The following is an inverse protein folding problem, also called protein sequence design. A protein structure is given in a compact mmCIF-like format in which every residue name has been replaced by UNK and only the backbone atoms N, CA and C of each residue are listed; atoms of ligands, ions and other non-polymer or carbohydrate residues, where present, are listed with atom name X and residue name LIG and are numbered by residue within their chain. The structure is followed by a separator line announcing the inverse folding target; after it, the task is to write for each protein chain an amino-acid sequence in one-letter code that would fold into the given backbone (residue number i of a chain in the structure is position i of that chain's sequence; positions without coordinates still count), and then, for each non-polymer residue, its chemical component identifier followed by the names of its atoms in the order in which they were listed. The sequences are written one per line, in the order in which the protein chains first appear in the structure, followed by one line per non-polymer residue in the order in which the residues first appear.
data_IF_555734227910
#
_entry.id   IF_555734227910
#
_cell.length_a   1.000
_cell.length_b   1.000
_cell.length_c   1.000
_cell.angle_alpha   90.00
_cell.angle_beta   90.00
_cell.angle_gamma   90.00
#
_symmetry.space_group_name_H-M   'P 1'
#
loop_
_entity.id
_entity.type
_entity.pdbx_description
1 polymer ?
#
# COMPACT_ATOMS: atom_id res chain seq x y z
N UNK A 1 -19.66 22.03 -5.03
CA UNK A 1 -18.86 20.66 -4.86
C UNK A 1 -18.32 19.89 -5.66
N UNK A 2 -18.47 20.67 -7.29
CA UNK A 2 -17.26 20.15 -8.16
C UNK A 2 -16.52 20.95 -8.60
N UNK A 3 -15.57 21.64 -7.30
CA UNK A 3 -14.32 22.10 -7.49
C UNK A 3 -13.11 21.80 -8.28
N UNK A 4 -13.05 20.52 -7.72
CA UNK A 4 -11.37 19.73 -8.50
C UNK A 4 -11.67 18.22 -8.71
N UNK A 5 -10.61 18.12 -9.28
CA UNK A 5 -10.78 16.45 -9.62
C UNK A 5 -10.21 15.58 -8.03
N UNK A 6 -11.61 14.93 -8.04
CA UNK A 6 -11.08 13.99 -6.72
C UNK A 6 -12.32 12.77 -6.33
N UNK A 7 -11.94 12.05 -5.17
CA UNK A 7 -12.92 10.83 -5.44
C UNK A 7 -14.37 11.34 -5.33
N UNK A 8 -14.59 12.22 -4.25
CA UNK A 8 -15.67 12.34 -3.84
C UNK A 8 -16.28 13.03 -5.03
N UNK A 9 -16.05 14.09 -5.68
CA UNK A 9 -16.77 14.99 -6.73
C UNK A 9 -17.22 14.50 -7.93
N UNK A 10 -15.96 13.21 -8.25
CA UNK A 10 -16.01 12.06 -9.07
C UNK A 10 -17.65 11.40 -9.11
N UNK A 11 -18.05 10.73 -8.01
CA UNK A 11 -19.28 9.92 -7.19
C UNK A 11 -20.20 11.47 -7.50
N UNK A 12 -20.06 12.50 -7.15
CA UNK A 12 -21.40 13.48 -6.89
C UNK A 12 -21.61 14.06 -8.70
N UNK A 13 -20.76 13.65 -9.64
CA UNK A 13 -21.16 14.29 -11.04
C UNK A 13 -21.76 12.77 -11.83
N UNK A 14 -21.42 11.54 -11.30
CA UNK A 14 -22.16 10.33 -11.65
C UNK A 14 -23.72 10.78 -11.19
N UNK A 15 -23.84 11.03 -10.02
CA UNK A 15 -25.10 10.83 -9.18
C UNK A 15 -25.95 12.20 -9.93
N UNK A 16 -25.25 13.60 -10.13
CA UNK A 16 -25.67 14.33 -11.01
C UNK A 16 -26.55 14.04 -12.33
N UNK A 17 -25.54 13.25 -12.84
CA UNK A 17 -26.05 12.86 -14.79
C UNK A 17 -27.28 11.83 -14.26
N UNK A 18 -27.02 10.76 -13.42
CA UNK A 18 -28.36 10.32 -13.06
C UNK A 18 -29.75 10.69 -12.70
N UNK A 19 -29.49 11.75 -11.58
CA UNK A 19 -30.49 12.55 -11.61
C UNK A 19 -30.87 13.48 -12.57
N UNK A 20 -29.81 14.39 -13.31
CA UNK A 20 -30.19 14.93 -14.47
C UNK A 20 -31.18 13.68 -15.36
N UNK A 21 -31.08 12.69 -15.90
CA UNK A 21 -31.81 12.02 -16.52
C UNK A 21 -33.23 11.74 -16.13
N UNK A 22 -33.29 11.45 -14.68
CA UNK A 22 -34.57 11.23 -13.89
C UNK A 22 -35.37 12.29 -13.99
N UNK A 23 -34.88 13.51 -13.36
CA UNK A 23 -35.89 14.77 -13.75
C UNK A 23 -35.97 15.67 -14.69
N UNK A 24 -35.31 14.66 -16.03
CA UNK A 24 -35.49 15.32 -17.45
C UNK A 24 -34.61 17.14 -17.36
N UNK A 25 -33.69 17.03 -16.77
CA UNK A 25 -32.72 18.32 -16.62
C UNK A 25 -31.33 18.07 -17.61
N UNK A 26 -31.53 18.40 -19.02
CA UNK A 26 -30.22 17.87 -20.01
C UNK A 26 -29.01 18.87 -19.51
N UNK A 27 -29.22 19.74 -18.73
CA UNK A 27 -28.13 20.98 -18.43
C UNK A 27 -27.15 20.36 -17.02
N UNK A 28 -27.94 19.77 -16.45
CA UNK A 28 -26.79 18.96 -15.33
C UNK A 28 -26.46 17.56 -16.03
N UNK A 29 -27.01 17.17 -16.89
CA UNK A 29 -26.34 16.10 -17.80
C UNK A 29 -24.90 16.33 -18.38
N UNK A 30 -24.86 17.34 -19.32
CA UNK A 30 -24.46 18.04 -19.58
C UNK A 30 -22.74 18.34 -19.01
N UNK A 31 -22.88 19.13 -17.78
CA UNK A 31 -22.82 19.77 -16.63
C UNK A 31 -21.69 18.51 -16.28
N UNK A 32 -22.36 17.52 -15.57
CA UNK A 32 -21.98 16.09 -14.87
C UNK A 32 -20.87 15.31 -15.89
N UNK A 33 -21.55 15.23 -17.46
CA UNK A 33 -20.09 14.38 -18.10
C UNK A 33 -19.24 15.47 -18.45
N UNK A 34 -19.16 16.73 -18.51
CA UNK A 34 -18.35 17.11 -18.70
C UNK A 34 -16.75 17.62 -17.36
N UNK A 35 -17.84 17.53 -16.37
CA UNK A 35 -16.89 17.09 -15.15
C UNK A 35 -16.32 15.39 -15.33
N UNK A 36 -16.86 14.49 -15.95
CA UNK A 36 -15.90 13.14 -15.24
C UNK A 36 -15.47 12.90 -16.84
N UNK A 37 -15.56 13.81 -17.47
CA UNK A 37 -14.12 13.86 -18.46
C UNK A 37 -13.00 14.29 -18.16
N UNK A 38 -13.07 14.98 -16.98
CA UNK A 38 -12.01 15.87 -16.30
C UNK A 38 -11.46 14.77 -15.46
N UNK A 39 -12.20 14.12 -15.09
CA UNK A 39 -11.85 13.05 -14.12
C UNK A 39 -11.11 11.86 -14.86
N UNK A 40 -11.50 11.71 -16.32
CA UNK A 40 -10.66 10.57 -17.27
C UNK A 40 -9.50 11.08 -17.38
N UNK A 41 -9.17 12.60 -17.87
CA UNK A 41 -8.40 13.33 -18.63
C UNK A 41 -7.55 13.13 -17.04
N UNK A 42 -7.64 13.14 -15.89
CA UNK A 42 -6.81 13.22 -14.84
C UNK A 42 -6.27 11.69 -14.20
N UNK A 43 -6.80 11.26 -15.20
CA UNK A 43 -6.11 9.64 -14.66
C UNK A 43 -4.84 9.55 -15.10
N UNK A 44 -3.61 9.22 -14.60
CA UNK A 44 -2.50 8.80 -14.75
C UNK A 44 -2.36 7.77 -16.13
N UNK A 45 -1.52 7.79 -16.76
CA UNK A 45 -1.73 6.85 -18.03
C UNK A 45 -1.25 5.65 -17.57
N UNK A 46 -0.50 5.09 -16.72
CA UNK A 46 -0.34 3.64 -15.97
C UNK A 46 -1.73 3.62 -14.86
N UNK A 47 -3.14 3.95 -15.25
CA UNK A 47 -4.07 3.65 -15.21
C UNK A 47 -4.68 3.93 -13.49
N UNK A 48 -4.00 4.91 -12.46
CA UNK A 48 -4.66 5.07 -10.94
C UNK A 48 -4.79 6.68 -11.79
N UNK A 49 -5.68 7.39 -10.30
CA UNK A 49 -6.20 8.46 -9.89
C UNK A 49 -4.81 8.45 -8.36
N UNK A 50 -4.57 9.91 -8.87
CA UNK A 50 -3.57 10.81 -8.02
C UNK A 50 -4.19 11.75 -6.98
N UNK A 51 -4.35 11.72 -5.66
CA UNK A 51 -4.66 13.09 -5.06
C UNK A 51 -3.55 13.82 -3.85
N UNK A 52 -2.47 13.56 -4.34
CA UNK A 52 -1.04 14.14 -4.14
C UNK A 52 0.10 13.85 -5.27
N UNK A 53 1.02 12.89 -4.86
CA UNK A 53 2.13 12.08 -5.27
C UNK A 53 1.85 10.31 -5.14
N UNK A 54 1.20 10.13 -6.56
CA UNK A 54 1.10 8.49 -6.68
C UNK A 54 -0.06 7.83 -6.63
N UNK A 55 -0.35 6.56 -6.39
CA UNK A 55 -1.83 5.85 -6.62
C UNK A 55 -2.69 6.25 -5.43
N UNK A 56 -4.09 6.43 -5.12
CA UNK A 56 -5.04 6.20 -3.94
C UNK A 56 -5.54 4.69 -4.28
N UNK A 57 -4.48 3.60 -4.41
CA UNK A 57 -5.13 2.35 -4.81
C UNK A 57 -6.51 2.19 -4.22
N UNK A 58 -6.69 2.17 -2.95
CA UNK A 58 -8.05 1.80 -2.19
C UNK A 58 -9.25 2.67 -2.98
N UNK A 59 -8.66 4.21 -3.03
CA UNK A 59 -9.94 4.80 -4.25
C UNK A 59 -9.73 4.81 -5.80
N UNK A 60 -9.33 3.98 -5.99
CA UNK A 60 -9.09 3.86 -7.79
C UNK A 60 -10.26 3.17 -7.98
N UNK A 61 -11.17 2.26 -7.14
CA UNK A 61 -12.29 1.60 -7.19
C UNK A 61 -13.16 2.87 -7.41
N UNK A 62 -13.48 3.90 -6.21
CA UNK A 62 -14.31 5.00 -5.79
C UNK A 62 -14.38 5.61 -7.72
N UNK A 63 -13.20 5.85 -8.27
CA UNK A 63 -13.17 6.41 -9.56
C UNK A 63 -13.90 5.64 -10.65
N UNK A 64 -13.30 4.34 -10.92
CA UNK A 64 -13.88 3.23 -11.59
C UNK A 64 -15.29 2.98 -11.37
N UNK A 65 -15.72 3.26 -10.30
CA UNK A 65 -17.26 2.46 -10.17
C UNK A 65 -18.43 4.04 -10.31
N UNK A 66 -17.87 4.92 -10.52
CA UNK A 66 -18.36 6.21 -10.81
C UNK A 66 -18.21 6.58 -12.52
N UNK A 67 -17.28 6.35 -12.63
CA UNK A 67 -16.95 6.10 -14.16
C UNK A 67 -17.67 5.25 -14.84
N UNK A 68 -17.91 3.80 -14.35
CA UNK A 68 -18.80 2.60 -14.42
C UNK A 68 -19.74 2.41 -14.91
N UNK A 69 -20.22 3.10 -13.59
CA UNK A 69 -22.46 3.46 -13.59
C UNK A 69 -22.73 4.86 -14.60
N UNK A 70 -21.68 5.42 -14.81
CA UNK A 70 -21.82 6.75 -15.77
C UNK A 70 -22.05 6.06 -17.42
N UNK A 71 -21.32 4.99 -17.51
CA UNK A 71 -20.97 4.76 -18.75
C UNK A 71 -22.36 3.94 -19.11
N UNK A 72 -23.11 3.06 -18.05
CA UNK A 72 -24.25 1.82 -18.23
C UNK A 72 -25.31 3.39 -18.34
N UNK A 73 -25.34 4.29 -18.09
CA UNK A 73 -26.33 4.90 -17.74
C UNK A 73 -26.65 5.94 -19.30
N UNK A 74 -25.27 5.96 -19.85
CA UNK A 74 -24.89 7.04 -21.08
C UNK A 74 -24.80 6.71 -22.31
N UNK A 75 -24.07 5.14 -22.08
CA UNK A 75 -23.63 5.09 -23.54
C UNK A 75 -22.44 5.34 -23.73
N UNK A 76 -22.14 6.79 -23.09
CA UNK A 76 -21.00 7.79 -23.13
C UNK A 76 -19.46 6.39 -23.55
N UNK A 77 -19.26 6.27 -24.44
CA UNK A 77 -17.68 5.42 -24.70
C UNK A 77 -16.50 5.69 -24.47
N UNK A 78 -16.36 7.46 -24.50
CA UNK A 78 -15.11 8.36 -23.76
C UNK A 78 -14.78 7.86 -22.61
N UNK A 79 -15.04 7.29 -21.46
CA UNK A 79 -14.60 6.73 -20.68
C UNK A 79 -14.23 5.26 -20.35
N UNK A 80 -14.01 4.41 -21.19
CA UNK A 80 -13.88 3.19 -21.63
C UNK A 80 -12.59 3.06 -21.31
N UNK A 81 -11.51 3.40 -22.46
CA UNK A 81 -10.01 3.61 -21.92
C UNK A 81 -9.87 3.93 -20.72
N UNK A 82 -10.27 4.59 -19.77
CA UNK A 82 -9.79 4.72 -18.43
C UNK A 82 -10.77 3.42 -17.55
N UNK A 83 -11.34 3.20 -17.94
CA UNK A 83 -11.78 1.95 -17.00
C UNK A 83 -11.14 1.00 -17.40
N UNK A 84 -10.38 0.64 -18.89
CA UNK A 84 -9.37 -0.62 -19.11
C UNK A 84 -8.15 -0.55 -18.00
N UNK A 85 -7.59 0.59 -18.41
CA UNK A 85 -6.47 1.30 -17.79
C UNK A 85 -6.39 0.91 -16.06
N UNK A 86 -7.41 0.97 -15.68
CA UNK A 86 -7.96 0.77 -13.99
C UNK A 86 -7.98 -0.93 -13.81
N UNK A 87 -8.65 -1.30 -14.56
CA UNK A 87 -8.28 -2.90 -14.08
C UNK A 87 -7.48 -3.02 -14.64
N UNK A 88 -6.10 -2.93 -15.96
CA UNK A 88 -4.75 -3.57 -15.96
C UNK A 88 -3.97 -2.69 -14.85
N UNK A 89 -4.24 -1.90 -14.24
CA UNK A 89 -3.51 -1.64 -12.85
C UNK A 89 -3.76 -2.86 -11.82
N UNK A 90 -5.34 -2.55 -11.10
CA UNK A 90 -5.49 -3.58 -10.21
C UNK A 90 -4.99 -4.77 -10.30
N UNK A 91 -5.28 -5.81 -11.98
CA UNK A 91 -4.62 -6.90 -11.97
C UNK A 91 -2.85 -7.38 -11.35
N UNK A 92 -2.19 -6.22 -11.69
CA UNK A 92 -0.78 -6.04 -11.21
C UNK A 92 -0.45 -5.70 -9.51
N UNK A 93 -1.42 -4.80 -9.23
CA UNK A 93 -1.29 -4.53 -8.02
C UNK A 93 -2.74 -5.27 -6.85
N UNK A 94 -3.08 -5.90 -6.87
CA UNK A 94 -3.63 -6.57 -6.26
C UNK A 94 -2.69 -8.44 -5.49
N UNK A 95 -2.40 -8.34 -3.81
CA UNK A 95 -2.32 -10.03 -3.16
C UNK A 95 -2.29 -11.16 -4.06
N UNK A 96 -2.17 -12.39 -3.79
CA UNK A 96 -2.39 -13.42 -4.32
C UNK A 96 -4.32 -13.68 -3.26
N UNK A 97 -4.21 -13.32 -2.56
CA UNK A 97 -5.20 -13.10 -1.64
C UNK A 97 -6.46 -12.21 -2.03
N UNK A 98 -6.03 -11.80 -2.70
CA UNK A 98 -7.35 -10.89 -3.58
C UNK A 98 -7.12 -9.85 -2.72
N UNK A 99 -6.18 -9.09 -1.59
CA UNK A 99 -5.68 -8.09 -0.59
C UNK A 99 -5.40 -6.98 -1.73
N UNK A 100 -5.52 -5.72 -1.60
CA UNK A 100 -5.39 -4.55 -2.19
C UNK A 100 -3.80 -4.36 -1.76
N UNK A 101 -2.51 -3.95 -2.77
CA UNK A 101 -1.58 -3.71 -2.29
C UNK A 101 -1.55 -2.27 -1.90
N UNK A 102 -1.00 -2.19 -0.70
CA UNK A 102 -0.71 -0.69 0.19
C UNK A 102 0.64 0.00 0.22
N UNK A 103 1.62 -0.45 -0.34
CA UNK A 103 2.95 -0.39 -0.40
C UNK A 103 2.79 1.17 -1.32
N UNK A 104 1.91 1.08 -2.57
CA UNK A 104 2.19 2.49 -3.07
C UNK A 104 1.14 3.20 -2.81
N UNK A 105 0.17 3.20 -2.00
CA UNK A 105 -1.01 3.94 -1.32
C UNK A 105 -1.10 4.97 -0.85
N UNK A 106 -1.24 6.27 -1.23
CA UNK A 106 -0.80 7.61 -0.69
C UNK A 106 -2.09 7.86 0.77
N UNK A 107 -3.03 7.16 0.63
CA UNK A 107 -4.38 7.35 1.53
C UNK A 107 -4.49 6.33 2.54
N UNK A 108 -4.10 4.96 1.98
CA UNK A 108 -4.90 3.75 2.80
C UNK A 108 -3.86 3.06 3.18
N UNK A 109 -3.74 2.86 4.68
CA UNK A 109 -2.60 1.67 4.89
C UNK A 109 -3.05 0.43 4.67
N UNK A 110 -2.74 -1.02 4.81
CA UNK A 110 -3.03 -2.26 4.57
C UNK A 110 -4.44 -2.39 5.34
N UNK A 111 -5.05 -3.06 4.30
CA UNK A 111 -6.47 -3.85 5.05
C UNK A 111 -6.97 -4.99 4.72
N UNK A 112 -6.63 -6.30 5.66
CA UNK A 112 -7.38 -7.61 5.01
C UNK A 112 -8.59 -7.32 4.12
N UNK A 113 -9.39 -6.29 4.03
CA UNK A 113 -10.66 -6.83 3.08
C UNK A 113 -10.37 -7.15 1.55
N UNK A 114 -10.77 -8.03 1.40
CA UNK A 114 -10.63 -8.39 -0.47
C UNK A 114 -11.93 -7.92 -1.26
N UNK A 115 -11.18 -7.11 -2.15
CA UNK A 115 -11.95 -6.07 -3.05
C UNK A 115 -12.66 -6.73 -4.17
N UNK A 116 -13.57 -7.01 -3.54
CA UNK A 116 -14.31 -7.43 -4.70
C UNK A 116 -14.83 -7.08 -6.49
N UNK A 117 -14.26 -5.92 -6.75
CA UNK A 117 -14.80 -4.96 -7.58
C UNK A 117 -15.91 -4.51 -7.77
N UNK A 118 -16.44 -3.68 -8.70
CA UNK A 118 -17.31 -3.14 -9.35
C UNK A 118 -17.89 -2.98 -10.67
N UNK A 119 -18.93 -2.41 -10.74
CA UNK A 119 -19.43 -1.85 -11.91
C UNK A 119 -18.83 -1.98 -12.77
N UNK A 120 -17.52 -0.66 -12.67
CA UNK A 120 -16.55 -0.19 -13.64
C UNK A 120 -15.58 -1.08 -14.25
N UNK A 121 -15.73 -2.67 -13.89
CA UNK A 121 -14.62 -3.61 -13.98
C UNK A 121 -15.57 -4.39 -15.20
N UNK A 122 -16.75 -4.33 -15.10
CA UNK A 122 -17.66 -5.21 -16.39
C UNK A 122 -17.71 -5.09 -17.51
N UNK A 123 -17.06 -3.92 -18.29
CA UNK A 123 -16.89 -3.01 -19.36
C UNK A 123 -16.17 -3.73 -20.17
N UNK A 124 -14.71 -4.60 -19.86
CA UNK A 124 -13.20 -4.70 -20.53
C UNK A 124 -13.19 -5.96 -20.22
N UNK A 125 -12.46 -6.47 -21.30
CA UNK A 125 -11.81 -8.02 -20.89
C UNK A 125 -11.15 -8.47 -19.41
N UNK A 126 -9.87 -7.53 -19.35
CA UNK A 126 -9.29 -7.30 -18.54
C UNK A 126 -10.26 -6.87 -17.36
N UNK A 127 -10.93 -6.36 -17.17
CA UNK A 127 -12.03 -5.76 -15.73
C UNK A 127 -12.53 -6.75 -15.89
N UNK A 128 -12.82 -7.76 -16.52
CA UNK A 128 -14.08 -9.27 -16.02
C UNK A 128 -12.88 -10.16 -15.90
N UNK A 129 -11.26 -9.72 -16.13
CA UNK A 129 -10.28 -10.91 -15.85
C UNK A 129 -10.21 -10.71 -14.63
N UNK A 130 -10.12 -9.48 -14.22
CA UNK A 130 -9.94 -8.87 -12.51
C UNK A 130 -11.02 -9.77 -11.39
N UNK A 131 -12.10 -9.47 -12.04
CA UNK A 131 -13.46 -9.94 -11.27
C UNK A 131 -13.57 -11.10 -10.92
N UNK A 132 -13.10 -12.13 -12.16
CA UNK A 132 -12.71 -13.30 -12.01
C UNK A 132 -11.90 -13.64 -10.83
N UNK A 133 -11.18 -13.62 -11.06
CA UNK A 133 -10.09 -13.72 -10.11
C UNK A 133 -10.29 -13.25 -8.44
N UNK A 134 -10.65 -11.80 -8.25
CA UNK A 134 -11.47 -11.46 -6.92
C UNK A 134 -12.74 -12.46 -6.51
N UNK A 135 -13.39 -12.96 -7.58
CA UNK A 135 -14.42 -13.89 -7.14
C UNK A 135 -14.16 -15.16 -6.94
N UNK A 136 -13.02 -15.69 -7.46
CA UNK A 136 -12.58 -17.02 -7.52
C UNK A 136 -12.13 -17.19 -5.70
N UNK A 137 -11.35 -16.37 -5.46
CA UNK A 137 -10.85 -15.97 -4.00
C UNK A 137 -11.34 -15.72 -2.68
N UNK A 138 -12.58 -14.38 -3.23
CA UNK A 138 -13.73 -14.02 -2.45
C UNK A 138 -14.73 -15.19 -2.02
N UNK A 139 -15.44 -16.20 -3.17
CA UNK A 139 -16.19 -16.51 -3.21
C UNK A 139 -17.73 -15.74 -3.77
N UNK A 140 -17.88 -15.65 -4.54
CA UNK A 140 -18.73 -15.09 -5.85
C UNK A 140 -20.18 -15.20 -4.50
N UNK A 141 -20.49 -16.49 -3.91
CA UNK A 141 -21.89 -16.69 -3.28
C UNK A 141 -22.16 -15.20 -2.13
N UNK A 142 -21.02 -15.05 -1.29
CA UNK A 142 -20.88 -13.82 -0.69
C UNK A 142 -21.00 -12.51 -0.91
N UNK A 143 -20.88 -12.04 -2.17
CA UNK A 143 -21.12 -10.76 -2.68
C UNK A 143 -22.54 -10.27 -2.00
N UNK A 144 -22.56 -8.91 -1.93
CA UNK A 144 -23.74 -8.34 -0.78
C UNK A 144 -24.70 -8.21 -1.81
N UNK A 145 -26.46 -8.33 -1.31
CA UNK A 145 -27.44 -7.90 -2.14
C UNK A 145 -26.96 -6.41 -2.97
N UNK A 146 -26.47 -5.77 -2.33
CA UNK A 146 -26.67 -4.34 -3.21
C UNK A 146 -25.25 -3.97 -4.20
N UNK A 147 -24.26 -5.13 -4.25
CA UNK A 147 -23.35 -5.16 -5.17
C UNK A 147 -23.98 -5.74 -6.56
N UNK A 148 -24.76 -7.13 -5.89
CA UNK A 148 -25.67 -7.97 -7.07
C UNK A 148 -26.64 -6.78 -7.71
N UNK A 149 -27.48 -6.42 -6.76
CA UNK A 149 -28.26 -5.14 -7.76
C UNK A 149 -27.42 -4.58 -8.58
N UNK A 150 -26.03 -3.52 -7.90
CA UNK A 150 -25.21 -2.56 -9.18
C UNK A 150 -24.79 -3.42 -10.15
N UNK A 151 -24.38 -4.78 -9.98
CA UNK A 151 -23.98 -5.48 -11.43
C UNK A 151 -25.09 -5.71 -12.04
N UNK A 152 -26.06 -6.01 -11.98
CA UNK A 152 -27.42 -6.78 -12.93
C UNK A 152 -27.79 -4.98 -13.27
N UNK A 153 -28.12 -4.24 -12.80
CA UNK A 153 -28.81 -2.77 -13.00
C UNK A 153 -27.58 -1.88 -14.59
N UNK A 154 -26.44 -2.50 -14.06
CA UNK A 154 -25.46 -1.51 -14.78
C UNK A 154 -24.15 -2.16 -15.49
N UNK A 155 -23.89 -3.90 -15.22
CA UNK A 155 -23.20 -4.42 -15.55
C UNK A 155 -23.63 -5.08 -16.82
N UNK A 156 -21.66 -5.73 -17.28
CA UNK A 156 -22.03 -6.13 -18.46
C UNK A 156 -21.13 -7.61 -18.64
N UNK A 157 -22.19 -8.15 -19.51
CA UNK A 157 -21.56 -9.75 -19.88
C UNK A 157 -20.39 -9.74 -20.92
N UNK A 158 -19.74 -10.37 -20.88
CA UNK A 158 -18.51 -10.02 -21.90
C UNK A 158 -17.14 -11.24 -22.20
N UNK A 159 -15.98 -10.86 -22.84
CA UNK A 159 -14.86 -11.75 -22.79
C UNK A 159 -14.23 -11.37 -21.99
N UNK A 160 -13.50 -12.36 -21.29
CA UNK A 160 -12.72 -12.85 -20.27
C UNK A 160 -11.02 -12.80 -21.05
N UNK A 161 -10.79 -11.30 -20.38
CA UNK A 161 -8.86 -11.32 -20.59
C UNK A 161 -8.46 -12.88 -20.93
N UNK A 162 -7.55 -13.08 -21.57
CA UNK A 162 -7.05 -14.32 -20.89
C UNK A 162 -5.32 -14.46 -19.89
N UNK A 163 -6.24 -14.86 -18.89
CA UNK A 163 -4.65 -15.81 -18.18
C UNK A 163 -4.36 -14.30 -17.07
N UNK A 164 -4.45 -14.21 -15.85
CA UNK A 164 -4.20 -13.71 -14.61
C UNK A 164 -2.56 -14.74 -14.39
N UNK A 165 -2.85 -15.88 -15.35
CA UNK A 165 -1.65 -16.90 -14.33
C UNK A 165 -0.33 -16.59 -15.57
N UNK A 166 -0.09 -15.48 -16.57
CA UNK A 166 0.66 -15.13 -17.45
C UNK A 166 0.90 -13.29 -16.87
N UNK A 167 0.51 -13.07 -15.91
CA UNK A 167 1.25 -11.54 -15.81
C UNK A 167 2.36 -11.52 -16.02
N UNK A 168 3.07 -12.39 -15.86
CA UNK A 168 4.53 -12.48 -15.52
C UNK A 168 5.19 -12.58 -14.49
N UNK A 169 6.46 -12.78 -14.34
CA UNK A 169 6.94 -12.63 -12.88
C UNK A 169 6.92 -11.28 -12.27
N UNK A 170 7.39 -10.42 -13.24
CA UNK A 170 7.73 -9.09 -12.68
C UNK A 170 6.70 -8.29 -13.60
N UNK A 171 6.06 -6.88 -13.33
CA UNK A 171 5.91 -6.07 -13.98
C UNK A 171 6.41 -4.40 -13.14
N UNK A 172 6.10 -4.20 -13.81
CA UNK A 172 6.70 -2.41 -13.78
C UNK A 172 6.32 -1.18 -14.13
N UNK A 173 5.32 -0.52 -13.06
CA UNK A 173 4.60 0.47 -13.35
C UNK A 173 5.24 1.88 -13.95
N UNK A 174 5.51 2.45 -14.84
CA UNK A 174 5.83 3.49 -15.32
C UNK A 174 4.99 4.70 -15.18
N UNK A 175 5.66 5.64 -14.69
CA UNK A 175 5.16 7.05 -14.78
C UNK A 175 5.87 8.02 -14.98
N UNK A 176 5.66 8.33 -16.53
CA UNK A 176 6.37 9.24 -17.42
C UNK A 176 7.33 8.39 -18.23
N UNK A 177 8.85 8.56 -17.99
CA UNK A 177 9.66 8.14 -18.17
C UNK A 177 11.08 7.74 -16.70
N UNK A 178 9.88 7.06 -15.86
CA UNK A 178 10.51 6.81 -14.60
C UNK A 178 9.92 5.60 -13.81
N UNK A 179 10.50 4.40 -13.89
CA UNK A 179 9.89 3.65 -12.96
C UNK A 179 9.55 3.58 -11.78
N UNK A 180 8.29 3.51 -11.54
CA UNK A 180 7.65 3.68 -9.71
C UNK A 180 7.19 3.01 -8.88
N UNK A 181 6.92 1.76 -9.34
CA UNK A 181 6.46 0.76 -8.40
C UNK A 181 7.01 -0.20 -9.55
N UNK A 182 7.09 -1.61 -8.55
CA UNK A 182 7.56 -3.04 -8.89
C UNK A 182 6.78 -3.83 -8.46
N UNK A 183 6.02 -5.18 -8.59
CA UNK A 183 5.77 -6.31 -8.47
C UNK A 183 6.29 -7.37 -8.90
N UNK A 184 6.89 -7.92 -7.72
CA UNK A 184 7.37 -9.47 -8.62
C UNK A 184 7.17 -10.54 -7.93
N UNK A 185 6.54 -11.49 -8.63
CA UNK A 185 6.26 -12.43 -8.22
C UNK A 185 7.02 -13.97 -8.36
N UNK A 186 7.47 -14.96 -7.55
CA UNK A 186 8.50 -16.16 -8.20
C UNK A 186 7.50 -16.92 -6.82
N UNK A 187 7.47 -18.05 -7.28
CA UNK A 187 6.95 -19.69 -6.54
C UNK A 187 5.71 -18.61 -5.56
N UNK A 188 5.81 -19.24 -4.10
CA UNK A 188 4.70 -18.27 -3.60
C UNK A 188 4.53 -17.14 -2.84
N UNK A 189 6.15 -16.32 -3.19
CA UNK A 189 6.22 -15.16 -2.69
C UNK A 189 5.83 -14.00 -3.78
N UNK A 190 5.06 -12.87 -3.20
CA UNK A 190 4.98 -11.75 -3.99
C UNK A 190 5.86 -10.34 -2.82
N UNK A 191 6.04 -9.87 -3.81
CA UNK A 191 6.82 -8.52 -3.65
C UNK A 191 6.29 -7.39 -3.79
N UNK A 192 6.04 -6.65 -3.10
CA UNK A 192 6.06 -5.18 -3.85
C UNK A 192 7.05 -4.09 -3.63
N UNK A 193 7.48 -3.00 -4.80
CA UNK A 193 8.25 -1.97 -4.42
C UNK A 193 7.54 -0.84 -4.80
N UNK A 194 8.05 0.60 -4.37
CA UNK A 194 7.52 1.83 -4.36
C UNK A 194 8.82 2.86 -4.28
N UNK A 195 8.65 3.25 -5.61
CA UNK A 195 9.73 4.51 -6.12
C UNK A 195 8.71 5.93 -5.81
N UNK A 196 7.99 6.04 -5.64
CA UNK A 196 7.02 7.29 -5.15
C UNK A 196 7.59 7.77 -4.24
N UNK A 197 7.76 9.11 -4.15
CA UNK A 197 9.03 10.51 -3.13
C UNK A 197 7.51 11.40 -2.83
N UNK A 198 7.66 11.59 -2.18
CA UNK A 198 6.97 12.95 -1.58
C UNK A 198 7.32 14.28 -0.51
N UNK A 199 7.53 15.09 -0.32
CA UNK A 199 7.82 15.68 0.70
C UNK A 199 6.73 15.62 1.93
N UNK A 200 6.93 15.25 3.06
CA UNK A 200 6.24 15.27 4.14
C UNK A 200 4.57 16.02 3.56
N UNK A 201 3.82 15.87 3.91
CA UNK A 201 2.24 16.32 3.43
C UNK A 201 1.74 17.10 4.99
N UNK A 202 1.38 18.53 4.68
CA UNK A 202 0.76 18.90 5.83
C UNK A 202 -0.74 18.65 5.65
N UNK A 203 -1.70 17.99 4.82
CA UNK A 203 -2.67 17.13 5.22
C UNK A 203 -2.99 16.24 5.79
N UNK A 204 -3.81 15.82 6.91
CA UNK A 204 -3.77 15.30 7.92
C UNK A 204 -4.43 13.68 6.80
N UNK A 205 -4.85 13.54 5.69
CA UNK A 205 -5.83 12.91 4.58
C UNK A 205 -4.63 12.07 4.20
N UNK A 206 -3.29 12.73 3.89
CA UNK A 206 -2.49 11.74 2.76
C UNK A 206 -1.39 11.06 4.06
N UNK A 207 -0.63 10.40 3.60
CA UNK A 207 0.54 9.50 4.52
C UNK A 207 1.87 10.30 3.99
N UNK A 208 2.45 9.76 4.61
CA UNK A 208 4.09 10.21 4.04
C UNK A 208 4.26 8.94 3.30
N UNK A 209 5.65 9.12 2.56
CA UNK A 209 5.86 8.40 1.54
C UNK A 209 7.09 7.45 1.86
N UNK A 210 6.99 6.65 3.14
CA UNK A 210 7.93 6.21 3.84
C UNK A 210 7.75 4.56 4.22
N UNK A 211 6.96 3.73 4.43
CA UNK A 211 7.53 1.95 3.68
C UNK A 211 7.13 1.73 2.09
N UNK A 212 7.92 1.52 1.90
CA UNK A 212 8.13 1.41 0.45
C UNK A 212 8.21 0.11 -0.26
N UNK A 213 8.57 -0.68 0.72
CA UNK A 213 8.85 -2.23 0.84
C UNK A 213 8.09 -3.05 1.46
N UNK A 214 6.83 -3.93 0.58
CA UNK A 214 5.86 -5.04 1.02
C UNK A 214 6.29 -5.77 0.72
N UNK A 215 6.52 -7.45 1.33
CA UNK A 215 6.58 -8.78 1.48
C UNK A 215 5.54 -9.85 1.74
N UNK A 216 4.53 -10.53 0.69
CA UNK A 216 3.67 -11.25 0.70
C UNK A 216 3.98 -12.96 1.09
N UNK A 217 3.64 -14.09 1.64
CA UNK A 217 3.61 -15.02 1.35
C UNK A 217 2.53 -15.77 1.42
N UNK A 218 2.32 -16.49 0.19
CA UNK A 218 0.87 -17.75 0.35
C UNK A 218 0.67 -17.86 1.75
N UNK A 219 1.22 -18.62 2.39
CA UNK A 219 1.18 -19.21 3.68
C UNK A 219 0.99 -18.23 4.74
N UNK A 220 1.46 -16.99 5.11
CA UNK A 220 1.41 -15.89 6.24
C UNK A 220 0.57 -15.08 5.66
N UNK A 221 -0.05 -14.67 4.35
CA UNK A 221 -0.25 -13.30 3.59
C UNK A 221 0.89 -12.59 3.34
N UNK A 222 0.05 -10.67 4.00
CA UNK A 222 1.18 -9.94 4.21
C UNK A 222 2.10 -9.72 5.57
N UNK A 223 3.67 -10.39 5.05
CA UNK A 223 4.33 -10.75 6.13
C UNK A 223 5.07 -9.10 6.49
N UNK A 224 5.53 -8.45 5.45
CA UNK A 224 6.67 -7.38 5.52
C UNK A 224 5.57 -6.18 5.10
N UNK A 225 5.69 -4.49 5.74
CA UNK A 225 5.28 -3.92 5.17
C UNK A 225 3.86 -3.23 5.56
N UNK A 226 2.82 -2.93 5.85
CA UNK A 226 1.34 -2.85 5.80
C UNK A 226 0.96 -1.45 5.80
N UNK A 227 2.02 -0.69 4.81
CA UNK A 227 1.50 0.47 4.34
C UNK A 227 2.35 1.93 5.78
N UNK A 228 1.86 3.12 4.41
CA UNK A 228 2.26 4.13 5.55
C UNK A 228 1.80 5.12 6.42
N UNK A 229 2.01 5.67 7.15
CA UNK A 229 1.30 6.66 8.25
C UNK A 229 1.55 8.35 8.28
N UNK A 230 0.84 8.81 8.89
CA UNK A 230 1.88 10.18 9.60
C UNK A 230 2.08 9.56 11.14
N UNK A 231 3.21 10.88 11.60
CA UNK A 231 3.59 11.20 12.79
C UNK A 231 3.75 10.05 13.72
N UNK A 232 4.45 8.68 12.96
CA UNK A 232 5.30 7.32 13.09
C UNK A 232 6.23 7.51 12.45
N UNK A 233 7.71 7.73 12.57
CA UNK A 233 8.75 7.25 11.44
C UNK A 233 9.33 5.87 12.04
N UNK A 234 8.76 5.00 12.98
CA UNK A 234 9.31 4.07 12.88
C UNK A 234 8.31 2.53 12.27
N UNK A 235 7.96 3.36 11.58
CA UNK A 235 6.75 2.64 10.02
C UNK A 235 7.67 2.99 8.89
N UNK A 236 8.61 3.90 8.62
CA UNK A 236 9.89 4.09 7.77
C UNK A 236 10.78 2.86 7.38
N UNK A 237 10.99 2.54 6.61
CA UNK A 237 12.10 2.18 6.07
C UNK A 237 13.50 2.04 6.58
N UNK A 238 13.72 3.00 6.53
CA UNK A 238 14.91 4.21 7.28
C UNK A 238 14.30 5.33 8.06
N UNK A 239 15.09 5.42 9.03
CA UNK A 239 15.12 7.16 9.42
C UNK A 239 16.90 6.90 9.81
N UNK A 240 16.93 8.76 9.41
CA UNK A 240 18.18 9.44 9.76
C UNK A 240 17.59 10.26 10.72
N UNK A 241 18.32 10.39 11.91
CA UNK A 241 18.80 11.09 12.73
C UNK A 241 17.81 10.67 13.98
N UNK A 242 17.34 11.37 14.62
CA UNK A 242 16.39 11.24 16.32
C UNK A 242 15.01 11.03 15.56
N UNK A 243 14.38 9.81 16.00
CA UNK A 243 13.07 9.96 15.77
C UNK A 243 12.05 10.42 16.49
N UNK A 244 12.12 10.90 17.96
CA UNK A 244 12.00 11.70 18.90
C UNK A 244 11.45 12.97 18.10
N UNK A 245 12.13 13.72 17.57
CA UNK A 245 11.68 15.00 16.73
C UNK A 245 10.52 14.97 16.21
N UNK A 246 9.72 13.98 15.99
CA UNK A 246 8.68 13.54 15.30
C UNK A 246 7.71 13.19 16.19
N UNK A 247 7.00 13.97 17.17
CA UNK A 247 5.96 13.48 18.02
C UNK A 247 4.61 13.90 18.44
N UNK A 248 4.11 13.65 18.91
CA UNK A 248 2.22 14.14 18.70
C UNK A 248 1.84 13.86 20.25
N UNK A 249 1.30 14.96 20.78
CA UNK A 249 0.74 15.11 21.80
C UNK A 249 -0.41 14.72 21.76
N UNK A 250 -0.86 13.91 22.46
CA UNK A 250 -2.56 12.89 22.78
C UNK A 250 -3.53 14.08 22.63
N UNK A 251 -4.58 14.15 21.84
CA UNK A 251 -5.56 15.25 22.14
C UNK A 251 -5.53 16.54 21.18
N UNK A 252 -3.98 16.68 20.54
CA UNK A 252 -3.95 17.79 20.01
C UNK A 252 -4.46 17.19 18.13
N UNK A 253 -5.83 18.46 18.08
CA UNK A 253 -6.62 18.11 16.79
C UNK A 253 -5.97 18.71 15.23
N UNK A 254 -4.91 19.17 15.42
CA UNK A 254 -3.74 20.25 14.72
C UNK A 254 -2.57 19.89 15.00
N UNK A 255 -1.74 18.45 14.64
CA UNK A 255 -0.61 18.53 14.80
C UNK A 255 0.03 19.15 13.52
N UNK A 256 1.48 19.69 14.00
CA UNK A 256 2.54 19.27 13.02
C UNK A 256 2.87 18.47 12.48
N UNK A 257 2.89 17.87 11.45
CA UNK A 257 3.51 16.79 11.01
C UNK A 257 4.43 16.40 10.37
N UNK A 258 5.10 17.76 10.68
CA UNK A 258 6.55 18.12 9.90
C UNK A 258 7.71 17.52 11.23
N UNK A 259 8.92 16.59 11.39
CA UNK A 259 10.03 16.87 12.63
C UNK A 259 11.05 17.99 12.54
N UNK A 260 11.03 18.34 13.80
CA UNK A 260 11.49 19.09 14.64
C UNK A 260 13.26 18.93 14.67
N UNK A 261 14.10 19.42 13.68
CA UNK A 261 15.28 19.18 13.28
C UNK A 261 15.53 17.81 12.48
N UNK A 262 16.65 17.42 13.16
CA UNK A 262 17.63 16.34 12.16
C UNK A 262 16.58 15.18 12.66
N UNK A 263 15.60 14.83 11.50
CA UNK A 263 14.95 13.48 10.92
C UNK A 263 14.19 13.85 9.96
N UNK A 264 14.94 12.66 9.06
CA UNK A 264 14.48 12.04 7.78
C UNK A 264 13.55 10.91 7.64
N UNK A 265 12.81 10.76 7.68
CA UNK A 265 12.10 8.98 7.72
C UNK A 265 10.86 9.11 6.14
N UNK A 266 11.24 10.39 5.10
CA UNK A 266 10.89 10.08 4.33
C UNK A 266 12.21 10.14 3.49
N UNK A 267 12.20 9.56 1.99
CA UNK A 267 13.27 9.74 1.26
C UNK A 267 12.93 10.67 0.24
N UNK A 268 13.73 11.69 -0.25
CA UNK A 268 13.78 12.45 -1.12
C UNK A 268 14.12 11.77 -2.59
N UNK A 269 14.94 11.06 -2.51
CA UNK A 269 15.14 9.95 -3.86
C UNK A 269 14.66 8.65 -3.71
N UNK A 270 14.03 7.61 -4.43
CA UNK A 270 13.68 6.40 -4.23
C UNK A 270 14.21 6.16 -6.13
N UNK A 271 15.03 5.03 -6.29
CA UNK A 271 15.29 4.07 -7.73
C UNK A 271 15.12 2.84 -7.60
N UNK A 272 14.20 2.50 -8.29
CA UNK A 272 14.12 0.58 -8.26
C UNK A 272 15.25 0.06 -8.87
N UNK A 273 15.91 -1.29 -8.42
CA UNK A 273 16.64 -2.25 -8.68
C UNK A 273 15.69 -3.03 -8.93
N UNK A 274 15.45 -3.32 -10.81
CA UNK A 274 14.60 -4.43 -11.14
C UNK A 274 14.51 -5.82 -11.37
N UNK A 275 16.45 -6.04 -11.35
CA UNK A 275 16.63 -7.16 -11.74
C UNK A 275 17.22 -7.93 -10.13
N UNK A 276 16.98 -8.98 -10.02
CA UNK A 276 17.34 -10.13 -8.70
C UNK A 276 18.96 -9.71 -8.42
N UNK A 277 19.15 -9.74 -6.95
CA UNK A 277 18.50 -9.28 -6.74
C UNK A 277 17.47 -7.67 -6.30
N UNK A 278 16.58 -8.14 -6.57
CA UNK A 278 15.22 -6.89 -6.58
C UNK A 278 15.25 -5.82 -5.01
N UNK A 279 15.12 -4.60 -5.55
CA UNK A 279 15.35 -3.70 -4.27
C UNK A 279 15.18 -2.44 -4.72
N UNK A 280 15.49 -1.56 -3.79
CA UNK A 280 15.23 0.04 -3.42
C UNK A 280 16.69 0.97 -3.28
N UNK A 281 16.96 2.03 -4.13
CA UNK A 281 18.25 2.64 -3.64
C UNK A 281 17.70 4.46 -3.55
N UNK A 282 17.61 4.60 -1.96
CA UNK A 282 17.02 5.70 -1.15
C UNK A 282 18.25 6.74 -0.62
N UNK A 283 17.46 7.62 -1.07
CA UNK A 283 18.09 8.79 -0.53
C UNK A 283 16.98 9.86 0.87
N UNK A 284 18.01 9.64 2.47
CA UNK A 284 17.83 10.10 3.81
C UNK A 284 18.29 11.61 3.54
N UNK A 285 18.23 12.47 3.35
CA UNK A 285 18.88 13.78 3.75
C UNK A 285 20.09 13.43 3.50
N UNK A 286 21.23 13.26 4.37
CA UNK A 286 22.61 13.16 4.70
C UNK A 286 23.25 12.07 4.48
N UNK A 287 21.82 10.53 4.36
CA UNK A 287 22.43 9.50 4.27
C UNK A 287 21.72 8.63 2.73
N UNK A 288 22.87 7.83 2.35
CA UNK A 288 22.44 6.87 1.44
C UNK A 288 22.05 5.36 2.19
N UNK A 289 21.10 5.09 1.66
CA UNK A 289 20.15 3.61 2.13
C UNK A 289 19.87 2.60 1.19
N UNK A 290 19.90 1.56 1.26
CA UNK A 290 19.59 0.20 0.18
C UNK A 290 18.82 -0.80 0.92
N UNK A 291 18.08 -1.03 -0.25
CA UNK A 291 17.13 -2.21 0.54
C UNK A 291 17.30 -3.36 -0.66
N UNK A 292 17.80 -4.52 -0.58
CA UNK A 292 17.75 -5.62 -1.50
C UNK A 292 17.00 -6.69 -0.94
N UNK A 293 16.42 -7.58 -1.80
CA UNK A 293 15.31 -8.95 -1.81
C UNK A 293 15.76 -9.63 -2.19
N UNK A 294 15.77 -11.01 -2.43
CA UNK A 294 16.30 -12.03 -2.81
C UNK A 294 15.83 -13.45 -2.46
N UNK A 295 14.47 -13.78 -3.09
CA UNK A 295 14.25 -15.35 -2.73
C UNK A 295 15.09 -15.91 -3.34
N UNK A 296 15.57 -16.83 -2.13
CA UNK A 296 16.03 -18.08 -2.59
C UNK A 296 15.89 -19.45 -2.71
N UNK A 297 14.44 -19.64 -2.19
CA UNK A 297 13.52 -20.80 -2.49
C UNK A 297 11.83 -20.14 -1.44
N UNK A 298 11.25 -21.64 -2.12
CA UNK A 298 9.65 -21.27 -1.64
C UNK A 298 9.42 -21.28 -0.56
N UNK A 299 10.43 -21.27 0.32
CA UNK A 299 10.67 -20.83 2.22
C UNK A 299 11.21 -19.71 2.06
N UNK A 300 12.71 -19.71 1.74
CA UNK A 300 13.01 -18.51 2.28
C UNK A 300 13.04 -16.96 1.42
N UNK A 301 13.81 -16.13 2.18
CA UNK A 301 14.05 -14.98 1.64
C UNK A 301 14.85 -13.98 2.22
N UNK A 302 15.79 -13.67 1.73
CA UNK A 302 16.92 -12.73 2.35
C UNK A 302 16.72 -11.51 1.84
N UNK A 303 16.92 -10.81 3.31
CA UNK A 303 16.78 -9.08 3.09
C UNK A 303 18.36 -8.69 3.53
N UNK A 304 18.92 -7.57 2.42
CA UNK A 304 20.33 -6.68 2.80
C UNK A 304 19.45 -5.30 3.32
N UNK A 305 20.05 -4.89 4.07
CA UNK A 305 19.63 -3.64 4.51
C UNK A 305 21.28 -2.58 4.55
N UNK A 306 21.15 -1.91 3.89
CA UNK A 306 22.69 -1.09 3.83
C UNK A 306 22.09 0.54 3.57
N UNK A 307 23.57 1.19 4.34
CA UNK A 307 23.30 2.66 4.19
C UNK A 307 25.08 2.80 3.90
N UNK A 308 25.34 3.74 3.77
CA UNK A 308 26.51 4.23 2.84
C UNK A 308 27.53 4.91 4.21
N UNK A 309 29.06 4.33 3.99
CA UNK A 309 29.76 4.57 5.17
C UNK A 309 29.95 6.06 6.45
N UNK A 310 29.51 6.49 5.31
CA UNK A 310 29.67 8.36 5.89
C UNK A 310 28.73 8.94 6.53
N UNK A 311 27.15 8.56 6.85
CA UNK A 311 26.38 9.41 7.91
C UNK A 311 26.81 9.65 8.95
N UNK A 312 26.87 11.53 9.29
CA UNK A 312 26.88 11.44 10.86
C UNK A 312 25.81 11.39 11.78
N UNK A 313 25.12 11.07 10.83
CA UNK A 313 23.76 10.62 12.13
C UNK A 313 23.35 9.29 12.27
N UNK A 314 22.42 8.71 12.71
CA UNK A 314 21.82 7.58 13.32
C UNK A 314 21.21 7.19 12.14
N UNK A 315 21.47 6.00 11.55
CA UNK A 315 20.77 5.23 10.83
C UNK A 315 19.70 4.03 11.50
N UNK A 316 18.97 4.00 11.39
CA UNK A 316 18.05 2.82 11.62
C UNK A 316 17.33 2.13 10.55
N UNK A 317 17.18 1.27 9.51
CA UNK A 317 16.19 0.61 9.06
C UNK A 317 15.13 -0.15 9.80
N UNK A 318 13.72 -0.44 9.51
CA UNK A 318 12.73 -0.90 10.15
C UNK A 318 12.21 -1.86 9.44
N UNK A 319 11.43 -3.14 9.76
CA UNK A 319 10.85 -3.81 9.22
C UNK A 319 9.08 -3.76 10.07
N UNK A 320 8.48 -3.70 9.21
CA UNK A 320 7.17 -3.71 10.02
C UNK A 320 5.97 -4.60 9.52
N UNK A 321 5.23 -5.57 10.82
CA UNK A 321 4.29 -6.62 10.54
C UNK A 321 2.86 -6.15 11.44
N UNK A 322 2.37 -6.63 10.45
CA UNK A 322 1.06 -6.92 10.78
C UNK A 322 0.67 -7.21 12.04
N UNK A 323 -0.20 -6.72 12.60
CA UNK A 323 -1.17 -7.32 13.98
C UNK A 323 -1.80 -8.83 13.64
N UNK A 324 -1.40 -9.82 14.69
CA UNK A 324 -1.94 -10.49 14.69
C UNK A 324 -1.77 -10.56 16.19
N UNK A 325 -3.24 -10.89 16.88
CA UNK A 325 -3.96 -10.80 17.98
C UNK A 325 -3.86 -12.21 18.82
N UNK A 326 -3.66 -13.15 17.70
CA UNK A 326 -4.46 -14.77 17.79
C UNK A 326 -2.63 -15.64 18.13
N UNK A 327 -1.39 -14.83 17.27
CA UNK A 327 -0.34 -15.69 17.94
C UNK A 327 0.36 -15.33 18.23
N UNK A 328 1.07 -15.62 19.63
CA UNK A 328 2.36 -15.05 20.51
C UNK A 328 3.45 -14.70 19.60
N UNK A 329 4.27 -13.72 19.89
CA UNK A 329 5.56 -13.47 19.21
C UNK A 329 6.74 -13.98 20.49
N UNK A 330 7.43 -15.23 19.26
CA UNK A 330 8.34 -15.79 20.04
C UNK A 330 10.29 -15.04 19.55
N UNK A 331 11.05 -15.01 20.74
CA UNK A 331 12.01 -14.58 20.73
C UNK A 331 12.78 -15.32 20.58
N UNK A 332 13.90 -15.38 20.32
CA UNK A 332 15.24 -16.30 20.25
C UNK A 332 15.77 -16.87 21.59
N UNK A 333 15.47 -15.55 22.28
CA UNK A 333 15.95 -16.10 24.12
C UNK A 333 14.89 -17.27 24.49
N UNK A 334 14.24 -17.18 24.07
CA UNK A 334 12.88 -18.47 24.64
C UNK A 334 11.69 -17.74 24.80
N UNK A 335 11.91 -15.91 25.24
CA UNK A 335 10.80 -15.43 25.42
C UNK A 335 9.22 -14.98 24.82
N UNK A 336 8.35 -15.40 25.62
CA UNK A 336 7.01 -15.31 24.44
C UNK A 336 6.04 -13.87 24.72
N UNK A 337 5.96 -13.29 23.94
CA UNK A 337 5.34 -12.15 23.88
C UNK A 337 3.79 -11.64 23.36
N UNK A 338 3.08 -11.90 24.56
CA UNK A 338 1.78 -11.43 23.83
C UNK A 338 0.90 -10.62 23.71
N UNK A 339 0.97 -9.93 22.31
CA UNK A 339 0.57 -8.91 21.59
C UNK A 339 -1.00 -7.91 22.23
N UNK A 340 -1.43 -9.19 22.90
CA UNK A 340 -2.69 -8.23 22.95
C UNK A 340 -2.61 -7.57 25.08
N UNK A 341 -1.43 -8.54 25.57
CA UNK A 341 -1.04 -7.58 26.91
C UNK A 341 -0.30 -7.02 27.32
N UNK A 342 1.12 -7.49 26.55
CA UNK A 342 2.41 -6.77 26.45
C UNK A 342 2.24 -6.01 25.85
N UNK A 343 3.35 -4.53 26.42
CA UNK A 343 3.37 -3.27 25.18
C UNK A 343 4.84 -3.11 25.68
N UNK A 344 5.86 -2.95 25.02
CA UNK A 344 7.21 -2.63 25.14
C UNK A 344 8.19 -2.15 24.29
N UNK A 345 9.27 -2.25 24.66
CA UNK A 345 10.56 -2.04 23.49
C UNK A 345 11.64 -3.59 24.61
N UNK A 346 11.94 -4.48 23.02
CA UNK A 346 12.68 -5.35 23.79
C UNK A 346 13.96 -5.57 22.96
N UNK A 347 14.46 -5.18 23.50
CA UNK A 347 16.24 -5.03 22.76
C UNK A 347 17.21 -6.21 23.05
N UNK A 348 16.83 -7.40 23.60
CA UNK A 348 17.78 -8.66 23.45
C UNK A 348 16.69 -9.49 22.97
N UNK A 349 16.53 -9.62 21.59
CA UNK A 349 15.84 -10.69 20.83
C UNK A 349 16.57 -12.02 20.77
N UNK A 350 17.63 -11.99 21.35
CA UNK A 350 18.79 -14.17 20.85
C UNK A 350 18.47 -14.00 19.39
N UNK A 351 19.13 -12.95 18.81
CA UNK A 351 19.27 -13.15 17.64
C UNK A 351 18.21 -13.91 16.14
N UNK A 352 16.97 -13.68 16.98
CA UNK A 352 15.39 -14.46 15.94
C UNK A 352 14.17 -14.17 16.82
N UNK A 353 13.36 -13.61 15.61
CA UNK A 353 11.68 -13.26 16.12
C UNK A 353 11.08 -15.00 15.10
N UNK A 354 10.04 -15.13 16.13
CA UNK A 354 9.11 -16.22 15.46
C UNK A 354 7.37 -15.67 15.80
N UNK A 355 7.21 -15.60 14.13
CA UNK A 355 5.91 -14.83 14.31
C UNK A 355 4.76 -15.23 12.71
N UNK A 356 3.42 -15.35 13.07
CA UNK A 356 2.95 -15.72 11.87
C UNK A 356 3.32 -16.54 11.36
N UNK A 357 3.24 -17.61 11.10
CA UNK A 357 4.34 -18.71 10.51
C UNK A 357 5.51 -18.44 10.31
N UNK A 358 6.29 -17.17 10.23
CA UNK A 358 7.62 -17.12 10.25
C UNK A 358 8.84 -17.06 10.67
N UNK A 359 9.93 -17.35 10.40
CA UNK A 359 11.22 -17.12 11.44
C UNK A 359 12.02 -15.72 10.64
N UNK A 360 12.60 -14.86 11.63
CA UNK A 360 13.86 -13.94 10.96
C UNK A 360 14.70 -14.20 11.83
N UNK A 361 15.99 -14.11 11.07
CA UNK A 361 17.14 -14.41 11.68
C UNK A 361 17.47 -12.66 12.06
N UNK A 362 18.03 -12.15 12.78
CA UNK A 362 18.20 -10.98 13.26
C UNK A 362 19.54 -10.64 13.73
N UNK A 363 20.51 -9.15 12.65
CA UNK A 363 21.35 -8.75 13.22
C UNK A 363 21.92 -8.55 14.81
N UNK A 364 22.93 -8.56 14.82
CA UNK A 364 23.41 -8.39 16.86
C UNK A 364 22.61 -7.01 17.16
N UNK A 365 22.07 -6.27 18.12
CA UNK A 365 21.41 -5.16 18.39
C UNK A 365 19.99 -4.75 17.51
N UNK A 366 19.25 -5.86 17.30
CA UNK A 366 18.23 -5.41 16.27
C UNK A 366 17.23 -5.38 18.05
N UNK A 367 15.91 -4.28 18.26
CA UNK A 367 15.08 -4.67 18.97
C UNK A 367 13.70 -4.30 17.85
N UNK A 368 12.81 -4.79 19.16
CA UNK A 368 11.63 -5.19 18.60
C UNK A 368 10.65 -3.81 19.55
N UNK A 369 9.82 -3.56 18.75
CA UNK A 369 8.86 -2.43 19.83
C UNK A 369 7.05 -2.49 18.90
N UNK A 370 6.72 -2.79 20.35
CA UNK A 370 4.89 -3.18 19.94
C UNK A 370 4.05 -2.30 21.09
N UNK A 371 3.01 -1.47 20.93
CA UNK A 371 2.85 -1.14 19.40
C UNK A 371 3.26 0.17 18.51
N UNK A 372 3.95 -0.05 17.72
CA UNK A 372 3.79 1.29 16.65
C UNK A 372 2.36 1.84 16.18
N UNK A 373 2.00 2.94 16.82
CA UNK A 373 0.89 3.62 16.17
C UNK A 373 0.39 4.55 15.09
N UNK A 374 -0.14 4.24 14.18
CA UNK A 374 -0.39 5.36 13.25
C UNK A 374 -0.94 6.83 14.02
N UNK A 375 -0.88 7.47 13.04
CA UNK A 375 -1.99 8.68 12.84
C UNK A 375 -2.93 8.04 12.03
N UNK A 376 -4.23 8.19 13.08
CA UNK A 376 -6.04 7.83 12.36
C UNK A 376 -5.97 9.38 11.61
N UNK A 377 -6.44 9.82 10.35
CA UNK A 377 -7.06 10.45 9.61
C UNK A 377 -8.49 10.85 10.05
N UNK A 378 -9.49 9.62 10.57
CA UNK A 378 -10.62 9.75 10.90
C UNK A 378 -10.66 10.37 11.85
N UNK A 379 -9.81 10.24 12.95
CA UNK A 379 -10.60 10.83 14.08
C UNK A 379 -9.69 12.18 14.88
N UNK A 380 -10.22 13.13 14.70
CA UNK A 380 -9.86 14.26 14.54
C UNK A 380 -8.33 14.50 15.47
N UNK A 381 -8.32 13.69 16.46
CA UNK A 381 -6.94 14.12 17.38
C UNK A 381 -6.24 12.80 16.99
N UNK A 382 -6.39 12.81 15.91
CA UNK A 382 -5.65 11.32 15.82
C UNK A 382 -5.03 10.00 16.02
N UNK A 383 -6.07 9.83 16.96
CA UNK A 383 -5.30 8.73 17.74
C UNK A 383 -5.75 7.61 17.34
N UNK A 384 -4.64 6.47 17.33
CA UNK A 384 -5.00 5.27 17.10
C UNK A 384 -5.03 3.97 18.11
N UNK A 385 -5.92 2.96 17.83
CA UNK A 385 -5.91 1.95 18.70
C UNK A 385 -4.65 0.64 18.61
N UNK A 386 -4.48 0.08 19.41
CA UNK A 386 -3.58 -1.22 19.21
C UNK A 386 -3.91 -2.23 18.21
N UNK A 387 -5.13 -2.63 17.53
CA UNK A 387 -5.51 -3.23 16.64
C UNK A 387 -5.40 -2.32 14.98
N UNK A 388 -4.84 -0.94 14.93
CA UNK A 388 -4.00 -0.57 13.80
C UNK A 388 -2.70 -0.24 14.39
N UNK A 389 -1.85 -0.71 15.37
CA UNK A 389 -0.65 -0.58 15.25
C UNK A 389 -0.21 -1.53 14.60
N UNK A 390 1.37 -1.33 14.42
CA UNK A 390 2.92 -2.14 13.66
C UNK A 390 3.63 -3.27 14.70
N UNK A 391 3.91 -3.87 14.71
CA UNK A 391 5.12 -4.91 15.33
C UNK A 391 6.30 -3.82 14.50
N UNK A 392 7.23 -3.85 15.11
CA UNK A 392 8.57 -3.08 14.46
C UNK A 392 9.67 -4.01 15.20
N UNK A 393 10.66 -4.17 14.20
CA UNK A 393 11.82 -4.48 14.33
C UNK A 393 12.94 -3.69 13.74
N UNK A 394 13.30 -2.91 14.15
CA UNK A 394 14.53 -2.17 14.46
C UNK A 394 15.87 -2.45 13.98
N UNK A 395 16.83 -2.17 13.40
CA UNK A 395 18.48 -2.52 13.01
C UNK A 395 18.88 -1.60 12.58
N UNK A 396 19.76 -1.10 13.71
CA UNK A 396 20.48 -0.41 13.91
C UNK A 396 21.81 -0.35 12.52
N UNK A 397 22.15 0.73 12.00
CA UNK A 397 23.19 0.67 10.53
C UNK A 397 24.58 1.58 11.25
N UNK A 398 25.56 1.12 11.32
CA UNK A 398 26.69 2.03 12.00
C UNK A 398 27.88 1.53 11.15
N UNK A 399 28.01 3.24 11.39
CA UNK A 399 29.60 3.04 9.93
C UNK A 399 31.09 1.84 10.13
N UNK A 400 30.82 0.79 11.21
CA UNK A 400 31.26 0.07 11.25
C UNK A 400 31.13 -1.47 11.39
N UNK A 401 29.00 -0.90 11.14
CA UNK A 401 28.67 -2.32 10.23
C UNK A 401 28.01 -1.94 9.58
N UNK A 402 27.97 -1.31 8.49
CA UNK A 402 27.39 -0.26 7.69
C UNK A 402 26.05 -1.46 6.78
N UNK A 403 26.53 -2.31 6.74
CA UNK A 403 24.95 -3.50 5.81
C UNK A 403 24.73 -4.73 7.12
N UNK A 404 23.91 -4.72 6.94
CA UNK A 404 23.21 -6.13 7.82
C UNK A 404 21.64 -7.06 7.08
N UNK A 405 22.14 -8.38 6.83
CA UNK A 405 21.64 -9.57 6.49
C UNK A 405 20.50 -9.74 7.17
N UNK A 406 19.25 -10.13 7.52
CA UNK A 406 18.02 -11.03 8.00
C UNK A 406 17.45 -11.75 6.69
N UNK A 407 17.75 -12.85 7.10
CA UNK A 407 16.71 -14.06 6.71
C UNK A 407 15.53 -13.95 6.76
N UNK A 408 14.72 -14.43 6.40
CA UNK A 408 12.93 -14.65 6.85
C UNK A 408 13.08 -16.37 6.29
N UNK A 409 12.26 -17.09 6.98
CA UNK A 409 12.25 -18.29 6.90
C UNK A 409 10.95 -18.65 7.43
N UNK A 410 9.74 -19.33 6.11
CA UNK A 410 8.59 -19.55 6.23
C UNK A 410 8.99 -20.99 7.13
N UNK A 411 8.23 -21.47 7.88
CA UNK A 411 8.04 -22.66 8.98
C UNK A 411 6.71 -23.57 8.22
N UNK A 412 7.27 -24.63 7.71
CA UNK A 412 6.51 -26.19 7.67
C UNK A 412 5.62 -26.18 8.67
N UNK A 413 3.83 -25.88 8.75
CA UNK A 413 3.07 -26.13 9.62
C UNK A 413 3.03 -27.71 10.19
#
# INVERSE_FOLDING_TARGET
ALNSVHNIPAHHAMGLYIAGKALNKPEWMEFASDFLMKVVEAQNPAGYWSENIGPVVAYNFVYADALGTYYAVSGDERVLPALERCAEYHLHFTYPDGTTVETIDERNPYHDTIRTGNVGFTFTPEGRAYLKRQWDVYGREKLGSDQYASLILYGEEGPIAQGSEDLGATYILNDGESDKALTYQQGPWFICLSAFTAPVPKSRWIQDRQNLVSVFHEQTGLLLGGGNTKLQPAWSNFTVGDASLLSHTPGDEDPDFLPKGDLYHVPSSATLVTEPPIGLDLEYGPADCSIRLEIVDDSTLDILLEMEEESALRVNAHLTFLLDLEEPLKLGTGEVINLNEDKGEWTDLGGSIVYRGAQLTLPKGSSLIWPTLPHNPYRKDGHANPEEGRVVVRVPLQVDSPSEKIRVEILED
#
